data_IF_252244238291
#
_entry.id   IF_252244238291
#
_cell.length_a   1.000
_cell.length_b   1.000
_cell.length_c   1.000
_cell.angle_alpha   90.00
_cell.angle_beta   90.00
_cell.angle_gamma   90.00
#
_symmetry.space_group_name_H-M   'P 1'
#
loop_
_entity.id
_entity.type
_entity.pdbx_description
1 polymer ?
#
# COMPACT_ATOMS: atom_id res chain seq x y z
N UNK A 1 25.10 1.29 -50.12
CA UNK A 1 24.50 1.38 -48.95
C UNK A 1 25.39 0.44 -48.25
N UNK A 2 26.14 0.75 -47.23
CA UNK A 2 27.35 -0.42 -46.84
C UNK A 2 26.79 -1.14 -45.42
N UNK A 3 26.85 -2.46 -45.49
CA UNK A 3 26.30 -3.46 -45.17
C UNK A 3 26.67 -3.51 -43.22
N UNK A 4 25.10 -3.67 -42.65
CA UNK A 4 25.85 -2.71 -41.18
C UNK A 4 27.08 -3.84 -40.20
N UNK A 5 26.93 -4.83 -40.87
CA UNK A 5 27.78 -6.27 -39.84
C UNK A 5 29.24 -5.87 -40.63
N UNK A 6 29.19 -5.51 -41.77
CA UNK A 6 30.47 -5.02 -42.52
C UNK A 6 31.49 -3.73 -41.33
N UNK A 7 30.41 -2.92 -41.16
CA UNK A 7 30.85 -1.95 -40.51
C UNK A 7 31.48 -2.23 -39.11
N UNK A 8 30.36 -3.25 -38.23
CA UNK A 8 30.70 -3.55 -36.95
C UNK A 8 31.82 -4.52 -36.90
N UNK A 9 32.82 -5.22 -38.05
CA UNK A 9 33.29 -6.41 -38.14
C UNK A 9 34.62 -6.03 -37.26
N UNK A 10 35.18 -4.83 -37.57
CA UNK A 10 36.35 -4.27 -36.72
C UNK A 10 36.45 -4.38 -35.39
N UNK A 11 34.77 -4.40 -34.62
CA UNK A 11 34.90 -4.82 -33.11
C UNK A 11 35.19 -6.32 -33.08
N UNK A 12 35.11 -6.95 -33.73
CA UNK A 12 35.42 -8.55 -33.20
C UNK A 12 34.18 -8.81 -32.92
N UNK A 13 34.08 -10.58 -32.93
CA UNK A 13 33.26 -11.44 -32.68
C UNK A 13 33.05 -11.38 -31.30
N UNK A 14 31.34 -12.25 -30.74
CA UNK A 14 31.18 -12.34 -29.57
C UNK A 14 32.38 -13.25 -28.69
N UNK A 15 33.33 -12.79 -28.03
CA UNK A 15 34.96 -13.37 -27.65
C UNK A 15 34.16 -13.54 -26.32
N UNK A 16 35.06 -14.10 -25.54
CA UNK A 16 34.67 -14.54 -24.18
C UNK A 16 34.62 -13.45 -22.72
N UNK A 17 35.82 -12.45 -23.38
CA UNK A 17 35.77 -11.20 -22.47
C UNK A 17 34.98 -10.35 -22.58
N UNK A 18 34.08 -9.97 -23.86
CA UNK A 18 32.57 -9.48 -24.56
C UNK A 18 32.04 -9.93 -23.52
N UNK A 19 31.26 -11.79 -23.46
CA UNK A 19 30.58 -12.34 -22.83
C UNK A 19 30.84 -12.23 -21.23
N UNK A 20 32.23 -11.59 -20.72
CA UNK A 20 32.07 -11.66 -19.44
C UNK A 20 31.76 -10.56 -18.96
N UNK A 21 32.17 -9.39 -19.55
CA UNK A 21 31.55 -8.33 -19.03
C UNK A 21 29.58 -7.39 -19.28
N UNK A 22 29.16 -8.62 -20.63
CA UNK A 22 27.69 -8.38 -20.58
C UNK A 22 27.00 -9.27 -19.28
N UNK A 23 27.47 -10.05 -18.91
CA UNK A 23 27.37 -11.14 -17.27
C UNK A 23 27.37 -10.22 -16.34
N UNK A 24 28.90 -9.44 -16.41
CA UNK A 24 28.46 -8.77 -14.91
C UNK A 24 27.79 -7.54 -15.15
N UNK A 25 27.47 -6.91 -16.32
CA UNK A 25 26.64 -5.57 -15.94
C UNK A 25 25.31 -5.87 -16.09
N UNK A 26 24.98 -6.72 -16.28
CA UNK A 26 23.70 -7.49 -16.91
C UNK A 26 23.60 -7.77 -14.85
N UNK A 27 24.67 -8.80 -14.28
CA UNK A 27 24.34 -9.04 -13.16
C UNK A 27 24.46 -8.06 -11.90
N UNK A 28 24.80 -6.68 -12.37
CA UNK A 28 24.41 -5.29 -11.36
C UNK A 28 23.18 -4.36 -11.88
N UNK A 29 22.56 -4.74 -12.68
CA UNK A 29 21.40 -4.19 -13.17
C UNK A 29 20.24 -4.68 -13.04
N UNK A 30 20.27 -6.32 -13.32
CA UNK A 30 19.19 -7.33 -12.44
C UNK A 30 18.47 -6.71 -11.01
N UNK A 31 19.68 -6.71 -10.51
CA UNK A 31 18.89 -6.27 -8.92
C UNK A 31 18.48 -4.73 -8.82
N UNK A 32 18.59 -3.81 -9.81
CA UNK A 32 18.03 -2.54 -9.64
C UNK A 32 16.22 -2.60 -9.85
N UNK A 33 16.08 -3.75 -11.18
CA UNK A 33 14.87 -4.13 -11.61
C UNK A 33 13.83 -4.57 -10.55
N UNK A 34 14.23 -5.65 -9.92
CA UNK A 34 14.04 -6.00 -8.65
C UNK A 34 13.94 -5.05 -7.59
N UNK A 35 14.13 -4.21 -7.03
CA UNK A 35 13.99 -2.81 -6.05
C UNK A 35 12.74 -2.35 -6.87
N UNK A 36 11.83 -1.97 -7.65
CA UNK A 36 10.71 -1.58 -8.37
C UNK A 36 10.08 -2.25 -8.21
N UNK A 37 9.91 -3.53 -8.34
CA UNK A 37 8.75 -4.79 -7.94
C UNK A 37 8.61 -4.85 -6.60
N UNK A 38 9.99 -5.19 -5.84
CA UNK A 38 9.56 -4.76 -4.02
C UNK A 38 8.82 -4.25 -3.59
N UNK A 39 8.59 -3.08 -4.27
CA UNK A 39 7.66 -1.91 -3.84
C UNK A 39 6.48 -2.50 -3.65
N UNK A 40 5.70 -2.79 -4.44
CA UNK A 40 4.34 -3.90 -4.25
C UNK A 40 4.16 -4.28 -3.71
N UNK A 41 4.91 -5.32 -3.08
CA UNK A 41 4.38 -6.21 -1.74
C UNK A 41 4.75 -5.22 -0.81
N UNK A 42 5.72 -4.22 -0.37
CA UNK A 42 6.31 -3.64 0.68
C UNK A 42 5.02 -2.79 0.96
N UNK A 43 4.63 -2.17 0.24
CA UNK A 43 3.87 -1.24 0.17
C UNK A 43 1.89 -1.44 -0.10
N UNK A 44 1.88 -2.50 -0.07
CA UNK A 44 0.73 -3.55 -0.14
C UNK A 44 -0.44 -2.79 0.86
N UNK A 45 -1.35 -2.49 0.56
CA UNK A 45 -2.31 -2.39 1.50
C UNK A 45 -3.57 -3.23 1.69
N UNK A 46 -2.99 -3.88 3.04
CA UNK A 46 -4.35 -4.92 3.79
C UNK A 46 -5.76 -4.54 3.63
N UNK A 47 -6.42 -5.34 3.96
CA UNK A 47 -7.94 -5.01 4.62
C UNK A 47 -7.69 -4.53 6.00
N UNK A 48 -8.33 -3.41 6.51
CA UNK A 48 -8.04 -2.83 7.92
C UNK A 48 -9.55 -2.04 8.16
N UNK A 49 -9.55 -1.87 9.76
CA UNK A 49 -10.72 -1.19 10.30
C UNK A 49 -10.29 -0.66 11.51
N UNK A 50 -10.91 0.23 11.88
CA UNK A 50 -11.33 1.08 13.17
C UNK A 50 -10.65 0.10 14.21
N UNK A 51 -9.46 0.52 15.05
CA UNK A 51 -9.34 -0.34 16.24
C UNK A 51 -10.38 0.25 17.73
N UNK A 52 -10.74 -0.40 18.10
CA UNK A 52 -11.89 -0.25 19.21
C UNK A 52 -11.11 -0.70 20.61
N UNK A 53 -10.51 0.63 21.13
CA UNK A 53 -10.00 0.73 22.48
C UNK A 53 -10.60 -0.59 23.44
N UNK A 54 -9.87 -1.37 24.09
CA UNK A 54 -10.58 -1.76 25.15
C UNK A 54 -11.18 -1.53 26.31
N UNK A 55 -10.59 -0.41 27.01
CA UNK A 55 -11.06 0.46 27.69
C UNK A 55 -12.76 0.87 27.61
N UNK A 56 -13.20 0.99 26.41
CA UNK A 56 -14.33 1.01 26.16
C UNK A 56 -15.62 -0.10 26.73
N UNK A 57 -15.23 -1.50 27.15
CA UNK A 57 -15.74 -2.47 27.26
C UNK A 57 -17.16 -2.36 26.62
N UNK A 58 -17.33 -2.91 25.62
CA UNK A 58 -18.66 -2.84 24.63
C UNK A 58 -19.05 -4.60 25.04
N UNK A 59 -20.23 -4.20 24.82
CA UNK A 59 -20.50 -5.86 24.54
C UNK A 59 -19.86 -6.63 23.62
N UNK A 60 -20.28 -8.01 23.00
CA UNK A 60 -19.68 -8.50 22.00
C UNK A 60 -20.85 -8.51 20.66
N UNK A 61 -21.96 -7.47 20.95
CA UNK A 61 -23.27 -7.27 19.81
C UNK A 61 -22.55 -5.74 19.28
N UNK A 62 -22.07 -5.16 20.31
CA UNK A 62 -22.06 -3.74 19.62
C UNK A 62 -20.26 -3.52 19.72
N UNK A 63 -19.47 -4.50 19.55
CA UNK A 63 -17.85 -4.82 19.17
C UNK A 63 -18.03 -5.14 17.63
N UNK A 64 -18.97 -6.34 17.43
CA UNK A 64 -18.96 -6.62 16.13
C UNK A 64 -19.68 -5.51 14.85
N UNK A 65 -20.55 -4.48 15.83
CA UNK A 65 -21.60 -3.72 14.90
C UNK A 65 -20.82 -2.26 14.89
N UNK A 66 -19.81 -2.09 15.41
CA UNK A 66 -19.32 -0.98 15.52
C UNK A 66 -18.83 -0.40 14.53
N UNK A 67 -18.78 -0.91 13.19
CA UNK A 67 -17.97 -0.53 11.77
C UNK A 67 -19.47 -0.74 11.25
N UNK A 68 -19.56 0.70 10.59
CA UNK A 68 -20.59 0.98 9.29
C UNK A 68 -20.63 -0.19 8.23
N UNK A 69 -21.59 -0.80 7.51
CA UNK A 69 -21.53 -1.45 6.29
C UNK A 69 -21.90 -0.67 5.39
N UNK A 70 -21.42 -0.34 4.30
CA UNK A 70 -20.47 0.61 3.09
C UNK A 70 -21.11 -0.53 2.04
N UNK A 71 -22.10 0.02 0.67
CA UNK A 71 -22.30 -0.92 0.19
C UNK A 71 -21.45 -0.67 -1.31
N UNK A 72 -20.25 -1.42 -1.40
CA UNK A 72 -19.42 -1.55 -2.61
C UNK A 72 -19.71 -2.54 -3.38
N UNK A 73 -20.11 -2.12 -4.88
CA UNK A 73 -19.87 -2.63 -6.17
C UNK A 73 -21.00 -3.93 -5.39
N UNK A 74 -22.68 -3.40 -4.91
CA UNK A 74 -23.35 -4.23 -4.84
C UNK A 74 -23.49 -5.00 -3.86
N UNK A 75 -21.88 -5.53 -2.67
CA UNK A 75 -21.73 -5.96 -1.83
C UNK A 75 -21.80 -4.90 -0.57
N UNK A 76 -22.38 -5.40 0.59
CA UNK A 76 -22.38 -4.78 1.92
C UNK A 76 -21.25 -5.18 2.22
N UNK A 77 -19.94 -4.40 2.64
CA UNK A 77 -19.19 -4.35 2.94
C UNK A 77 -18.81 -3.62 4.33
N UNK A 78 -17.68 -4.06 5.70
CA UNK A 78 -17.73 -2.72 6.58
C UNK A 78 -16.82 -1.67 5.97
N UNK A 79 -17.03 -0.56 6.80
CA UNK A 79 -16.36 0.48 6.37
C UNK A 79 -14.51 0.56 7.07
N UNK A 80 -13.46 0.84 5.85
CA UNK A 80 -12.44 0.21 6.45
C UNK A 80 -11.84 2.01 7.07
N UNK A 81 -12.71 2.76 7.14
CA UNK A 81 -12.26 4.16 7.10
C UNK A 81 -12.83 4.74 8.34
N UNK A 82 -13.99 4.45 8.56
CA UNK A 82 -15.12 5.14 9.36
C UNK A 82 -15.70 4.40 11.05
N UNK A 83 -16.09 4.81 11.95
CA UNK A 83 -16.54 3.99 12.52
C UNK A 83 -17.92 4.54 13.48
N UNK A 84 -18.86 4.21 14.15
CA UNK A 84 -19.66 4.78 14.85
C UNK A 84 -19.23 5.66 15.61
N UNK A 85 -19.64 6.67 16.38
CA UNK A 85 -19.04 7.43 17.57
C UNK A 85 -19.01 6.49 18.68
N UNK A 86 -17.94 6.32 19.60
CA UNK A 86 -17.79 5.81 20.69
C UNK A 86 -17.79 5.58 21.35
N UNK A 87 -18.20 7.16 22.24
CA UNK A 87 -19.22 7.73 23.11
C UNK A 87 -20.61 7.14 23.15
N UNK A 88 -21.23 7.35 22.19
CA UNK A 88 -22.55 7.26 21.97
C UNK A 88 -22.67 5.21 21.90
N UNK A 89 -21.81 4.08 21.60
CA UNK A 89 -21.87 3.14 21.59
C UNK A 89 -21.51 2.29 23.16
N UNK A 90 -20.67 3.15 23.67
CA UNK A 90 -20.27 3.19 25.45
C UNK A 90 -21.95 3.35 25.90
N UNK A 91 -22.59 4.40 25.88
CA UNK A 91 -23.65 4.51 26.09
C UNK A 91 -25.26 3.87 26.41
N UNK A 92 -24.83 3.19 24.88
CA UNK A 92 -26.01 2.08 24.77
C UNK A 92 -25.79 1.12 25.25
N UNK A 93 -24.26 0.30 24.98
CA UNK A 93 -23.98 -0.62 25.89
C UNK A 93 -24.23 -0.59 27.33
N UNK A 94 -24.02 0.53 28.21
CA UNK A 94 -24.53 0.46 29.51
C UNK A 94 -25.50 0.57 29.53
N UNK A 95 -26.21 0.56 28.84
CA UNK A 95 -28.00 0.22 29.45
C UNK A 95 -28.53 -1.08 28.59
N UNK A 96 -27.18 -1.77 27.98
CA UNK A 96 -27.82 -3.23 27.89
C UNK A 96 -29.26 -2.97 26.32
N UNK A 97 -28.56 -1.99 25.66
CA UNK A 97 -29.35 -2.11 24.47
C UNK A 97 -28.50 -2.94 23.29
N UNK A 98 -29.66 -3.44 22.66
CA UNK A 98 -28.92 -4.09 21.49
C UNK A 98 -29.19 -3.23 20.06
N UNK A 99 -28.15 -3.74 19.31
CA UNK A 99 -27.76 -2.60 17.92
C UNK A 99 -28.88 -3.36 16.63
N UNK A 100 -29.19 -2.65 16.41
CA UNK A 100 -30.11 -2.77 15.29
C UNK A 100 -32.02 -3.55 15.56
N UNK A 101 -31.94 -3.46 17.04
CA UNK A 101 -33.50 -3.96 17.70
C UNK A 101 -33.56 -3.09 18.89
N UNK A 102 -32.52 -2.28 19.15
CA UNK A 102 -33.18 -1.29 20.19
C UNK A 102 -32.79 0.11 19.49
N UNK A 103 -31.47 0.12 18.71
CA UNK A 103 -31.15 1.20 18.01
C UNK A 103 -30.75 1.56 16.90
N UNK A 104 -31.23 2.13 15.87
CA UNK A 104 -31.43 1.95 14.25
C UNK A 104 -29.69 2.51 14.50
N UNK A 105 -28.81 1.83 14.00
CA UNK A 105 -27.65 2.03 13.41
C UNK A 105 -27.34 3.13 12.57
N UNK A 106 -28.38 2.91 11.31
CA UNK A 106 -28.52 4.35 10.25
C UNK A 106 -28.35 5.82 10.55
N UNK A 107 -28.86 5.83 12.16
CA UNK A 107 -29.19 7.17 11.96
C UNK A 107 -27.84 7.51 13.64
N UNK A 108 -26.93 6.97 13.91
CA UNK A 108 -25.61 6.64 14.36
C UNK A 108 -24.60 7.86 13.89
N UNK A 109 -24.43 8.90 14.31
CA UNK A 109 -23.14 9.64 13.96
C UNK A 109 -22.05 9.10 13.82
N UNK A 110 -21.44 8.81 12.42
CA UNK A 110 -19.95 8.67 12.20
C UNK A 110 -18.83 9.39 12.31
N UNK A 111 -17.76 8.63 13.31
CA UNK A 111 -16.43 9.62 13.09
C UNK A 111 -15.50 8.45 12.42
N UNK A 112 -14.28 9.69 12.04
CA UNK A 112 -12.85 8.61 11.73
C UNK A 112 -11.90 7.93 12.98
N UNK A 113 -11.38 7.26 12.20
CA UNK A 113 -10.69 6.30 13.31
C UNK A 113 -9.42 7.24 13.65
N UNK A 114 -9.78 7.40 15.26
CA UNK A 114 -8.83 8.61 16.05
C UNK A 114 -7.68 7.91 17.01
N UNK A 115 -8.50 6.07 17.17
CA UNK A 115 -7.46 5.28 17.90
C UNK A 115 -6.62 4.35 17.38
N UNK A 116 -6.42 4.62 15.92
CA UNK A 116 -5.39 3.80 15.11
C UNK A 116 -6.20 2.96 14.24
N UNK A 117 -5.61 1.51 13.68
CA UNK A 117 -5.97 0.64 12.63
C UNK A 117 -5.88 -0.65 13.59
N UNK A 118 -6.73 -1.61 12.99
CA UNK A 118 -6.30 -3.19 13.04
C UNK A 118 -6.31 -3.22 11.90
N UNK A 119 -5.38 -4.22 11.29
CA UNK A 119 -4.98 -4.61 9.84
C UNK A 119 -4.95 -6.33 9.97
N UNK A 120 -5.59 -6.82 8.85
CA UNK A 120 -5.59 -8.16 8.51
C UNK A 120 -4.24 -8.94 8.07
N UNK A 121 -3.69 -9.88 9.19
CA UNK A 121 -2.15 -10.76 8.57
C UNK A 121 -2.78 -11.48 7.84
N UNK A 122 -3.65 -12.16 7.36
CA UNK A 122 -4.03 -13.11 6.22
C UNK A 122 -3.00 -13.16 5.12
N UNK A 123 -2.39 -11.80 4.44
CA UNK A 123 -1.81 -11.51 3.19
C UNK A 123 -0.17 -11.31 3.43
N UNK A 124 -0.64 -10.46 4.59
CA UNK A 124 0.91 -9.60 4.54
C UNK A 124 1.02 -9.95 5.94
N UNK A 125 2.61 -9.87 6.79
CA UNK A 125 2.48 -9.90 8.07
C UNK A 125 3.26 -8.17 8.45
N UNK A 126 3.66 -7.36 7.74
CA UNK A 126 3.70 -6.24 8.12
C UNK A 126 3.91 -5.44 6.53
N UNK A 127 3.30 -4.36 6.25
CA UNK A 127 3.78 -3.77 5.06
C UNK A 127 3.92 -2.18 5.40
N UNK A 128 4.91 -1.22 4.50
CA UNK A 128 4.73 0.07 5.14
C UNK A 128 3.51 0.94 5.57
N UNK A 129 2.55 0.58 4.92
CA UNK A 129 1.19 1.11 5.15
C UNK A 129 0.87 0.81 6.19
N UNK A 130 0.95 -0.48 6.80
CA UNK A 130 0.79 -1.28 8.02
C UNK A 130 1.50 -0.47 9.37
N UNK A 131 3.26 -0.42 8.96
CA UNK A 131 3.66 0.50 10.15
C UNK A 131 3.47 1.94 9.94
N UNK A 132 2.96 2.51 9.04
CA UNK A 132 3.27 4.05 8.94
C UNK A 132 1.64 4.54 9.08
N UNK A 133 0.88 3.54 9.15
CA UNK A 133 -0.81 3.97 8.77
C UNK A 133 -0.97 4.59 7.71
N UNK A 134 -0.69 4.57 6.54
CA UNK A 134 -1.00 4.71 5.57
C UNK A 134 -2.06 4.52 4.77
N UNK A 135 -3.41 4.90 5.21
CA UNK A 135 -4.72 4.67 5.28
C UNK A 135 -5.45 5.51 5.31
N UNK A 136 -6.38 5.38 4.58
CA UNK A 136 -7.75 6.86 4.55
C UNK A 136 -6.74 7.98 4.45
N UNK A 137 -7.38 9.05 5.37
CA UNK A 137 -6.35 10.48 4.71
C UNK A 137 -4.97 10.47 4.15
N UNK A 138 -4.16 9.25 5.05
CA UNK A 138 -3.03 9.09 4.41
C UNK A 138 -2.81 8.26 3.15
N UNK A 139 -3.72 8.12 2.49
CA UNK A 139 -3.50 6.69 1.40
C UNK A 139 -2.74 7.41 0.35
N UNK A 140 -2.75 8.64 0.00
CA UNK A 140 -1.81 8.98 -1.22
C UNK A 140 -0.58 9.25 -0.90
N UNK A 141 0.02 9.24 0.34
CA UNK A 141 1.36 8.78 0.82
C UNK A 141 1.95 7.79 0.22
N UNK A 142 1.48 6.59 0.18
CA UNK A 142 2.52 5.62 -0.54
C UNK A 142 2.34 5.53 -1.98
N UNK A 143 1.37 5.96 -2.56
CA UNK A 143 1.64 6.21 -4.22
C UNK A 143 2.55 7.23 -4.39
N UNK A 144 2.64 8.76 -4.01
CA UNK A 144 3.40 9.80 -3.73
C UNK A 144 4.90 8.77 -3.99
N UNK A 145 5.22 8.49 -3.10
CA UNK A 145 6.43 7.97 -2.79
C UNK A 145 7.40 7.20 -4.44
N UNK A 146 6.33 6.23 -4.54
CA UNK A 146 6.72 5.52 -5.68
C UNK A 146 6.62 6.51 -7.12
N UNK A 147 6.16 7.71 -7.00
CA UNK A 147 5.83 8.27 -8.24
C UNK A 147 7.21 9.42 -8.29
N UNK A 148 7.74 9.42 -6.45
CA UNK A 148 9.06 10.63 -6.50
C UNK A 148 9.98 9.78 -7.00
N UNK A 149 10.06 8.38 -6.94
CA UNK A 149 11.09 7.51 -7.17
C UNK A 149 11.26 7.36 -8.15
N UNK A 150 10.13 7.44 -9.32
CA UNK A 150 10.06 7.22 -10.63
C UNK A 150 11.05 8.68 -11.13
N UNK A 151 10.02 10.03 -10.61
CA UNK A 151 10.88 11.00 -10.98
C UNK A 151 12.32 11.16 -10.68
N UNK A 152 12.87 10.73 -9.57
CA UNK A 152 14.77 10.69 -9.28
C UNK A 152 15.04 9.80 -10.08
N UNK A 153 14.69 8.89 -10.67
CA UNK A 153 15.20 7.67 -11.89
C UNK A 153 15.15 8.59 -12.90
N UNK A 154 14.08 9.35 -14.05
CA UNK A 154 14.09 9.80 -14.96
C UNK A 154 15.03 11.21 -14.73
N UNK A 155 15.17 11.87 -13.90
CA UNK A 155 16.46 12.47 -13.71
C UNK A 155 17.34 13.04 -13.75
N UNK A 156 17.95 11.16 -12.94
CA UNK A 156 19.41 10.54 -12.60
C UNK A 156 19.82 10.16 -13.93
N UNK A 157 18.88 9.59 -14.69
CA UNK A 157 19.58 9.22 -16.34
C UNK A 157 19.46 10.31 -17.46
N UNK A 158 18.35 10.97 -17.13
CA UNK A 158 19.10 12.35 -18.10
C UNK A 158 20.12 12.95 -17.47
N UNK A 159 20.79 13.15 -16.64
CA UNK A 159 21.99 13.58 -15.87
C UNK A 159 23.29 12.82 -15.87
N UNK A 160 22.83 11.34 -16.24
CA UNK A 160 24.35 10.43 -16.02
C UNK A 160 24.17 10.07 -17.82
N UNK A 161 22.95 10.47 -18.30
CA UNK A 161 23.23 10.09 -20.29
C UNK A 161 24.04 11.37 -20.49
N UNK A 162 23.92 12.49 -20.32
CA UNK A 162 24.74 13.41 -20.45
C UNK A 162 26.43 13.74 -20.34
N UNK A 163 26.27 12.94 -19.02
CA UNK A 163 28.06 12.95 -18.52
C UNK A 163 28.39 11.50 -19.32
N UNK A 164 28.33 10.81 -19.15
CA UNK A 164 28.57 9.10 -20.29
C UNK A 164 28.68 10.06 -21.55
N UNK A 165 28.36 10.57 -22.44
CA UNK A 165 28.07 10.77 -24.03
C UNK A 165 29.69 11.89 -24.03
N UNK A 166 30.34 12.35 -22.73
CA UNK A 166 31.32 13.13 -22.96
C UNK A 166 32.75 12.62 -22.21
#
# INVERSE_FOLDING_TARGET
MRDYDEIIAFLGEWGPFQRLIFFLLSASIIPNGFNGMSAVFLAGTPEHRCRVPDSANLSAAWLNASIPLEERGGRQVRSQCSRYRLEALINFSARNLEPGRDVDLSQLGQEKCLDGWEYSQEVYLSTIVTEWNLVCDNDWKAPLTTSLFFVGVLLGSFISGQLSDK
#
